data_IF_356063032958
#
_entry.id   IF_356063032958
#
_cell.length_a   1.000
_cell.length_b   1.000
_cell.length_c   1.000
_cell.angle_alpha   90.00
_cell.angle_beta   90.00
_cell.angle_gamma   90.00
#
_symmetry.space_group_name_H-M   'P 1'
#
loop_
_entity.id
_entity.type
_entity.pdbx_description
1 polymer ?
#
# COMPACT_ATOMS: atom_id res chain seq x y z
N UNK A 1 29.76 -5.27 9.81
CA UNK A 1 30.50 -6.36 8.83
C UNK A 1 29.43 -6.83 7.99
N UNK A 2 30.25 -6.34 6.55
CA UNK A 2 29.87 -6.45 5.56
C UNK A 2 30.08 -7.78 4.58
N UNK A 3 28.90 -8.09 4.67
CA UNK A 3 28.87 -9.65 3.88
C UNK A 3 28.64 -9.61 2.14
N UNK A 4 30.27 -9.52 1.74
CA UNK A 4 30.36 -9.60 0.06
C UNK A 4 29.69 -10.78 -0.44
N UNK A 5 28.31 -10.40 -0.91
CA UNK A 5 27.77 -11.28 -1.70
C UNK A 5 27.61 -11.70 -2.92
N UNK A 6 27.69 -13.19 -3.36
CA UNK A 6 27.68 -13.75 -4.54
C UNK A 6 26.95 -13.35 -5.66
N UNK A 7 28.21 -13.02 -6.56
CA UNK A 7 27.85 -12.61 -8.01
C UNK A 7 26.02 -13.45 -8.88
N UNK A 8 25.47 -13.03 -8.26
CA UNK A 8 23.85 -13.79 -9.42
C UNK A 8 23.31 -12.45 -10.48
N UNK A 9 23.98 -12.74 -11.57
CA UNK A 9 24.34 -12.08 -12.75
C UNK A 9 22.72 -12.16 -12.89
N UNK A 10 21.96 -10.53 -12.82
CA UNK A 10 20.31 -10.22 -13.00
C UNK A 10 20.22 -9.53 -13.97
N UNK A 11 18.93 -10.06 -14.82
CA UNK A 11 18.31 -8.38 -16.04
C UNK A 11 17.90 -7.77 -15.17
N UNK A 12 18.01 -7.19 -13.77
CA UNK A 12 17.82 -6.20 -13.64
C UNK A 12 18.18 -4.77 -13.30
N UNK A 13 17.79 -3.50 -13.82
CA UNK A 13 18.14 -2.26 -13.62
C UNK A 13 19.20 -2.17 -12.45
N UNK A 14 19.82 -0.95 -13.39
CA UNK A 14 20.54 -0.68 -12.01
C UNK A 14 19.92 0.37 -11.11
N UNK A 15 20.31 0.62 -9.81
CA UNK A 15 19.50 1.20 -8.84
C UNK A 15 19.34 0.66 -7.34
N UNK A 16 18.46 1.34 -6.83
CA UNK A 16 17.97 0.37 -5.51
C UNK A 16 16.98 0.44 -5.55
N UNK A 17 17.00 -0.80 -4.70
CA UNK A 17 15.56 -1.71 -4.60
C UNK A 17 15.33 -1.88 -3.34
N UNK A 18 14.00 -2.24 -2.67
CA UNK A 18 13.99 -2.23 -1.57
C UNK A 18 13.29 -4.05 -1.28
N UNK A 19 14.11 -5.60 -0.58
CA UNK A 19 13.01 -6.30 -0.32
C UNK A 19 12.00 -6.32 0.48
N UNK A 20 11.07 -7.13 0.43
CA UNK A 20 9.69 -7.09 0.85
C UNK A 20 9.65 -8.56 1.32
N UNK A 21 9.22 -8.23 2.78
CA UNK A 21 8.58 -9.51 3.64
C UNK A 21 7.23 -9.40 4.27
N UNK A 22 6.96 -10.65 4.14
CA UNK A 22 5.56 -11.15 4.61
C UNK A 22 5.04 -12.21 4.41
N UNK A 23 3.32 -11.94 4.58
CA UNK A 23 2.98 -13.12 4.14
C UNK A 23 3.15 -13.35 2.38
N UNK A 24 3.13 -15.00 1.87
CA UNK A 24 3.64 -15.36 0.90
C UNK A 24 1.91 -14.48 -0.27
N UNK A 25 1.05 -15.01 0.14
CA UNK A 25 -0.53 -14.29 0.05
C UNK A 25 -0.19 -12.84 -0.34
N UNK A 26 0.22 -11.87 0.32
CA UNK A 26 -0.09 -10.60 0.01
C UNK A 26 1.03 -10.45 -0.65
N UNK A 27 2.39 -11.14 -0.55
CA UNK A 27 3.68 -10.83 -1.57
C UNK A 27 2.97 -10.74 -3.22
N UNK A 28 2.52 -11.52 -3.17
CA UNK A 28 2.01 -11.87 -4.47
C UNK A 28 0.88 -11.27 -5.01
N UNK A 29 0.12 -10.85 -4.06
CA UNK A 29 -1.08 -9.31 -4.14
C UNK A 29 -0.29 -8.15 -4.86
N UNK A 30 0.33 -7.98 -3.82
CA UNK A 30 1.46 -6.59 -4.02
C UNK A 30 2.39 -6.46 -5.09
N UNK A 31 2.85 -8.02 -5.83
CA UNK A 31 3.56 -8.25 -6.79
C UNK A 31 2.09 -8.00 -8.63
N UNK A 32 1.08 -8.84 -8.18
CA UNK A 32 0.05 -8.56 -9.23
C UNK A 32 -0.61 -7.26 -9.57
N UNK A 33 -0.51 -6.42 -8.18
CA UNK A 33 -0.62 -5.14 -8.50
C UNK A 33 -0.49 -3.89 -8.98
N UNK A 34 1.01 -4.04 -8.57
CA UNK A 34 2.44 -3.24 -8.78
C UNK A 34 3.25 -3.57 -9.66
N UNK A 35 2.90 -3.45 -10.94
CA UNK A 35 3.27 -3.55 -12.48
C UNK A 35 3.95 -2.69 -12.98
N UNK A 36 5.37 -2.86 -13.35
CA UNK A 36 5.56 -1.81 -14.79
C UNK A 36 4.70 -1.53 -15.48
N UNK A 37 5.09 -0.38 -16.24
CA UNK A 37 5.98 0.57 -16.32
C UNK A 37 5.66 1.43 -15.26
N UNK A 38 4.51 1.32 -14.46
CA UNK A 38 3.91 2.79 -13.64
C UNK A 38 5.09 2.44 -11.85
N UNK A 39 4.70 3.49 -11.20
CA UNK A 39 5.58 3.32 -10.40
C UNK A 39 4.48 3.34 -9.03
N UNK A 40 4.99 2.87 -8.22
CA UNK A 40 6.29 1.96 -7.86
C UNK A 40 5.41 0.71 -8.11
N UNK A 41 6.60 -0.18 -8.69
CA UNK A 41 6.39 -1.56 -8.85
C UNK A 41 7.52 -2.61 -8.23
N UNK A 42 7.18 -3.73 -8.71
CA UNK A 42 7.73 -5.07 -7.93
C UNK A 42 8.15 -5.78 -8.72
N UNK A 43 9.10 -6.34 -8.50
CA UNK A 43 10.29 -7.42 -9.52
C UNK A 43 10.14 -8.94 -8.24
N UNK A 44 9.60 -9.80 -8.95
CA UNK A 44 10.01 -11.02 -8.59
C UNK A 44 11.15 -11.80 -9.02
N UNK A 45 12.07 -11.90 -8.51
CA UNK A 45 13.47 -12.79 -8.84
C UNK A 45 13.13 -14.62 -8.58
N UNK A 46 13.63 -14.80 -9.97
CA UNK A 46 13.90 -16.85 -9.55
C UNK A 46 14.36 -17.65 -8.24
N UNK A 47 14.60 -16.74 -7.65
CA UNK A 47 14.60 -17.62 -5.77
C UNK A 47 13.25 -17.18 -4.80
N UNK A 48 12.42 -16.45 -5.68
CA UNK A 48 10.98 -15.98 -4.57
C UNK A 48 11.05 -14.61 -4.40
N UNK A 49 12.28 -14.12 -4.22
CA UNK A 49 12.57 -12.69 -3.48
C UNK A 49 11.65 -11.40 -4.61
N UNK A 50 11.11 -11.04 -3.65
CA UNK A 50 10.23 -9.61 -4.30
C UNK A 50 10.93 -8.46 -3.41
N UNK A 51 11.21 -7.60 -4.94
CA UNK A 51 11.85 -6.29 -4.49
C UNK A 51 10.87 -5.31 -5.68
N UNK A 52 10.50 -4.09 -4.49
CA UNK A 52 10.13 -2.93 -4.15
C UNK A 52 11.26 -1.91 -5.08
N UNK A 53 11.06 -1.56 -5.96
CA UNK A 53 11.25 -0.46 -6.97
C UNK A 53 10.23 1.11 -7.24
N UNK A 54 11.07 1.79 -6.42
CA UNK A 54 10.64 3.47 -7.32
C UNK A 54 11.11 4.44 -7.42
N UNK A 55 10.70 5.67 -7.97
CA UNK A 55 11.11 6.51 -8.72
C UNK A 55 11.88 7.69 -7.15
N UNK A 56 11.34 7.10 -5.58
CA UNK A 56 11.33 8.13 -4.75
C UNK A 56 12.39 7.28 -4.16
N UNK A 57 13.20 6.51 -4.22
CA UNK A 57 14.09 5.57 -3.71
C UNK A 57 15.63 6.09 -4.65
N UNK A 58 15.40 6.98 -5.61
CA UNK A 58 16.42 6.52 -6.67
C UNK A 58 17.35 7.94 -6.83
N UNK A 59 17.01 8.96 -5.86
CA UNK A 59 18.39 10.01 -5.49
C UNK A 59 19.10 9.93 -3.90
N UNK A 60 18.22 8.80 -3.49
CA UNK A 60 19.15 8.61 -2.03
C UNK A 60 20.36 8.46 -2.04
N UNK A 61 21.21 8.62 -1.14
CA UNK A 61 22.53 9.29 -1.16
C UNK A 61 23.03 7.51 -0.95
N UNK A 62 22.13 7.04 0.17
CA UNK A 62 22.78 5.33 0.80
C UNK A 62 22.12 4.64 1.34
N UNK A 63 22.53 3.32 1.33
CA UNK A 63 21.22 2.43 2.06
C UNK A 63 20.54 2.53 3.13
N UNK A 64 21.13 3.24 4.14
CA UNK A 64 20.47 3.99 4.87
C UNK A 64 19.65 4.70 4.98
N UNK A 65 19.30 5.97 3.80
CA UNK A 65 18.68 6.88 3.55
C UNK A 65 17.61 5.93 2.90
N UNK A 66 18.01 5.49 2.20
CA UNK A 66 16.63 4.19 1.13
C UNK A 66 15.89 4.03 1.73
N UNK A 67 16.51 3.11 3.10
CA UNK A 67 15.80 2.34 3.96
C UNK A 67 15.15 3.26 4.78
N UNK A 68 15.16 4.09 5.10
CA UNK A 68 14.03 5.49 6.00
C UNK A 68 12.42 5.55 4.97
N UNK A 69 13.78 5.91 3.83
CA UNK A 69 12.24 6.70 2.84
C UNK A 69 11.62 5.09 2.51
N UNK A 70 12.20 4.17 2.42
CA UNK A 70 11.46 2.92 2.02
C UNK A 70 10.56 2.83 3.02
N UNK A 71 10.78 2.49 4.28
CA UNK A 71 9.37 2.84 5.23
C UNK A 71 8.20 3.31 5.03
N UNK A 72 8.49 4.49 4.89
CA UNK A 72 7.27 5.47 4.40
C UNK A 72 6.45 5.34 3.63
N UNK A 73 6.87 4.69 1.94
CA UNK A 73 6.77 4.12 0.91
C UNK A 73 6.03 3.03 1.31
N UNK A 74 6.54 2.26 2.05
CA UNK A 74 5.93 0.96 2.48
C UNK A 74 5.00 1.25 3.53
N UNK A 75 4.82 1.78 4.10
CA UNK A 75 3.65 1.92 5.47
C UNK A 75 2.55 2.93 4.41
N UNK A 76 2.67 3.57 3.70
CA UNK A 76 1.27 4.48 2.59
C UNK A 76 0.96 3.08 1.91
N UNK A 77 2.14 2.19 1.00
CA UNK A 77 1.29 1.09 0.41
C UNK A 77 0.95 0.26 0.66
N UNK A 78 0.83 -0.11 2.21
CA UNK A 78 0.08 -1.08 3.37
C UNK A 78 -1.11 -0.64 3.30
N UNK A 79 -0.96 0.50 2.88
CA UNK A 79 -2.38 1.34 3.70
C UNK A 79 -3.56 1.65 2.17
N UNK A 80 -2.78 1.39 1.03
CA UNK A 80 -3.29 1.39 -0.20
C UNK A 80 -4.07 -0.01 -0.59
N UNK A 81 -2.92 -0.83 -0.62
CA UNK A 81 -3.24 -2.32 -0.69
C UNK A 81 -4.04 -3.04 0.32
N UNK A 82 -4.39 -2.81 0.72
CA UNK A 82 -5.71 -2.92 2.38
C UNK A 82 -6.89 -2.47 2.13
N UNK A 83 -6.53 -1.46 1.57
CA UNK A 83 -7.50 -0.45 0.91
C UNK A 83 -8.28 -1.18 -0.55
N UNK A 84 -7.84 -1.50 -1.33
CA UNK A 84 -7.78 -2.36 -2.54
C UNK A 84 -8.48 -3.48 -2.18
N UNK A 85 -7.31 -4.58 -1.70
CA UNK A 85 -7.11 -6.12 -1.68
C UNK A 85 -7.44 -6.58 -0.02
N UNK A 86 -7.59 -5.58 0.88
CA UNK A 86 -7.69 -6.46 1.96
C UNK A 86 -6.65 -6.88 2.40
N UNK A 87 -5.36 -6.68 2.00
CA UNK A 87 -4.23 -7.12 2.76
C UNK A 87 -3.38 -7.38 3.95
N UNK A 88 -2.32 -8.14 4.87
CA UNK A 88 -1.69 -7.61 5.77
C UNK A 88 -0.61 -6.46 5.57
N UNK A 89 -0.32 -5.90 6.16
CA UNK A 89 1.15 -5.25 6.25
C UNK A 89 2.43 -6.25 6.34
N UNK A 90 3.28 -5.54 4.78
CA UNK A 90 4.36 -5.97 4.39
C UNK A 90 5.25 -5.15 5.07
N UNK A 91 6.65 -5.61 5.03
CA UNK A 91 7.90 -5.23 5.74
C UNK A 91 9.17 -4.96 5.17
N UNK A 92 9.95 -3.83 5.03
CA UNK A 92 11.34 -3.65 4.59
C UNK A 92 12.31 -4.96 5.31
N UNK A 93 12.90 -6.01 4.46
CA UNK A 93 13.75 -7.09 4.42
C UNK A 93 14.90 -6.30 4.26
N UNK A 94 14.86 -5.39 3.68
CA UNK A 94 16.42 -4.93 3.33
C UNK A 94 16.94 -3.88 1.94
N UNK A 95 17.79 -3.60 2.05
CA UNK A 95 18.07 -2.56 1.17
C UNK A 95 19.45 -3.07 -0.16
N UNK A 96 18.73 -3.45 -1.36
CA UNK A 96 19.58 -3.63 -2.46
C UNK A 96 20.36 -2.43 -3.12
N UNK A 97 21.42 -2.66 -3.75
CA UNK A 97 22.00 -2.03 -4.55
C UNK A 97 22.39 -2.58 -5.94
N UNK A 98 21.84 -2.24 -7.10
CA UNK A 98 22.36 -2.68 -8.19
C UNK A 98 23.08 -1.65 -9.21
N UNK A 99 24.55 -2.07 -9.26
CA UNK A 99 25.86 -1.09 -9.74
C UNK A 99 25.28 -1.49 -11.83
N UNK A 100 25.88 -0.52 -12.55
CA UNK A 100 26.13 -0.93 -14.14
C UNK A 100 26.88 -1.64 -14.54
N UNK A 101 27.26 -2.62 -13.70
CA UNK A 101 27.53 -3.99 -14.12
C UNK A 101 26.89 -5.06 -13.53
N UNK A 102 25.76 -5.11 -13.21
CA UNK A 102 25.11 -5.55 -12.54
C UNK A 102 25.25 -6.41 -11.28
N UNK A 103 26.40 -5.85 -10.11
CA UNK A 103 26.63 -6.32 -9.41
C UNK A 103 25.90 -5.77 -7.93
N UNK A 104 25.19 -6.93 -7.22
CA UNK A 104 24.43 -6.35 -5.55
C UNK A 104 25.07 -6.47 -4.77
N UNK A 105 24.66 -4.98 -4.46
CA UNK A 105 25.28 -5.11 -2.60
C UNK A 105 23.91 -4.31 -1.63
N UNK A 106 24.01 -5.95 -1.28
CA UNK A 106 23.23 -6.02 -0.06
C UNK A 106 23.07 -5.58 1.52
N UNK A 107 22.24 -4.93 1.93
CA UNK A 107 22.05 -3.70 3.34
C UNK A 107 21.19 -4.57 4.18
N UNK A 108 21.63 -5.39 4.97
CA UNK A 108 20.54 -5.62 6.13
C UNK A 108 20.15 -4.48 7.59
N UNK A 109 19.22 -4.35 7.81
CA UNK A 109 19.38 -3.65 9.13
C UNK A 109 18.15 -4.94 10.39
N UNK A 110 19.10 -4.33 11.61
CA UNK A 110 18.49 -4.93 12.47
C UNK A 110 16.98 -5.46 12.61
N UNK A 111 16.15 -4.42 12.56
CA UNK A 111 15.18 -4.33 12.47
C UNK A 111 14.49 -5.19 11.48
N UNK A 112 14.99 -5.74 10.54
CA UNK A 112 14.66 -6.93 9.46
C UNK A 112 14.76 -8.62 9.98
N UNK A 113 15.67 -8.82 10.79
CA UNK A 113 15.68 -9.74 10.99
C UNK A 113 14.41 -10.65 11.92
N UNK A 114 13.48 -10.81 11.01
CA UNK A 114 12.16 -12.01 11.21
C UNK A 114 11.90 -12.73 9.96
N UNK A 115 11.62 -13.79 10.49
CA UNK A 115 11.79 -15.38 9.20
C UNK A 115 11.77 -15.21 7.81
N UNK A 116 12.58 -15.76 7.24
CA UNK A 116 13.19 -16.24 5.85
C UNK A 116 12.27 -17.79 5.78
N UNK A 117 10.50 -17.49 5.20
CA UNK A 117 10.51 -18.55 4.55
C UNK A 117 10.24 -18.31 3.23
N UNK A 118 11.53 -19.08 2.72
CA UNK A 118 10.76 -19.70 1.26
C UNK A 118 9.76 -20.61 0.55
N UNK A 119 8.60 -20.33 -0.05
CA UNK A 119 8.12 -21.19 -0.41
C UNK A 119 7.76 -20.51 -1.93
N UNK A 120 7.95 -21.96 -2.93
CA UNK A 120 7.77 -21.63 -4.36
C UNK A 120 6.74 -22.34 -5.00
N UNK A 121 6.02 -21.56 -5.46
CA UNK A 121 4.87 -22.46 -6.42
C UNK A 121 4.61 -21.83 -8.00
N UNK A 122 4.40 -22.60 -8.92
CA UNK A 122 3.98 -22.07 -9.91
C UNK A 122 2.38 -21.27 -10.09
N UNK A 123 2.44 -20.37 -11.18
CA UNK A 123 1.55 -19.49 -11.46
C UNK A 123 1.10 -19.94 -12.82
N UNK A 124 -0.05 -20.10 -13.19
CA UNK A 124 -0.86 -20.44 -14.53
C UNK A 124 -0.80 -18.57 -15.15
N UNK A 125 -0.61 -18.33 -16.70
CA UNK A 125 -1.20 -17.24 -16.99
C UNK A 125 -2.49 -17.66 -17.85
N UNK A 126 -3.60 -17.01 -17.53
CA UNK A 126 -4.85 -17.49 -18.31
C UNK A 126 -4.92 -16.35 -19.97
N UNK A 127 -4.84 -16.54 -20.87
CA UNK A 127 -5.26 -16.52 -21.87
C UNK A 127 -6.50 -16.83 -22.37
N UNK A 128 -7.34 -15.48 -22.95
CA UNK A 128 -8.56 -14.97 -23.13
C UNK A 128 -8.21 -15.39 -24.78
N UNK A 129 -8.87 -16.45 -25.18
CA UNK A 129 -9.22 -16.80 -26.28
C UNK A 129 -10.53 -16.03 -27.52
N UNK A 130 -10.25 -15.63 -28.29
CA UNK A 130 -11.35 -14.76 -29.16
C UNK A 130 -12.26 -15.77 -29.50
N UNK A 131 -13.54 -15.45 -30.27
CA UNK A 131 -14.44 -16.15 -30.86
C UNK A 131 -13.50 -16.84 -32.51
N UNK A 132 -12.38 -16.16 -32.92
CA UNK A 132 -11.62 -16.58 -33.82
C UNK A 132 -10.63 -17.96 -33.66
N UNK A 133 -10.36 -18.57 -32.54
CA UNK A 133 -9.79 -19.45 -31.79
C UNK A 133 -8.29 -18.39 -31.45
N UNK A 134 -8.17 -17.33 -31.57
CA UNK A 134 -6.81 -16.64 -31.50
C UNK A 134 -6.97 -16.01 -30.19
N UNK A 135 -5.85 -15.41 -29.41
CA UNK A 135 -5.40 -14.67 -28.16
C UNK A 135 -6.35 -13.49 -28.51
N UNK A 136 -7.01 -12.90 -28.03
CA UNK A 136 -7.37 -11.50 -28.22
C UNK A 136 -5.98 -10.51 -27.78
N UNK A 137 -5.75 -9.65 -28.82
CA UNK A 137 -5.44 -8.05 -27.95
C UNK A 137 -5.18 -8.21 -26.30
N UNK A 138 -4.05 -8.38 -25.81
CA UNK A 138 -4.37 -7.98 -24.17
C UNK A 138 -4.67 -6.19 -24.39
N UNK A 139 -5.49 -5.90 -23.17
CA UNK A 139 -5.79 -4.62 -23.69
C UNK A 139 -4.36 -3.78 -22.88
N UNK A 140 -4.01 -2.43 -23.50
CA UNK A 140 -3.12 -2.00 -22.58
C UNK A 140 -3.09 -1.57 -21.03
N UNK A 141 -1.61 -2.08 -20.66
CA UNK A 141 -1.67 -1.85 -19.35
C UNK A 141 -2.22 -0.57 -18.97
N UNK A 142 -2.73 -0.80 -17.98
CA UNK A 142 -3.51 0.44 -16.97
C UNK A 142 -2.75 0.52 -15.32
N UNK A 143 -2.36 1.85 -14.87
CA UNK A 143 -1.83 2.23 -13.82
C UNK A 143 -3.12 1.48 -13.04
N UNK A 144 -2.57 0.97 -11.64
CA UNK A 144 -3.55 -0.03 -11.08
C UNK A 144 -4.11 1.49 -9.77
N UNK A 145 -5.24 1.46 -9.61
CA UNK A 145 -5.74 2.35 -8.23
C UNK A 145 -4.71 2.80 -6.96
N UNK A 146 -4.10 1.66 -6.66
CA UNK A 146 -2.61 1.80 -5.81
C UNK A 146 -1.40 2.61 -6.35
N UNK A 147 -1.19 2.36 -7.17
CA UNK A 147 -0.11 3.09 -8.02
C UNK A 147 -0.73 4.83 -8.18
N UNK A 148 -1.95 4.80 -8.61
CA UNK A 148 -2.58 6.21 -8.82
C UNK A 148 -2.93 7.37 -7.51
N UNK A 149 -2.75 6.09 -6.38
CA UNK A 149 -2.98 6.90 -5.05
C UNK A 149 -1.90 7.22 -4.67
N UNK A 150 -0.82 6.43 -4.91
CA UNK A 150 0.33 6.92 -4.36
C UNK A 150 1.24 7.60 -4.96
N UNK A 151 1.08 7.83 -5.82
CA UNK A 151 1.28 9.16 -7.15
C UNK A 151 0.59 10.35 -6.88
N UNK A 152 -0.46 10.24 -6.34
CA UNK A 152 -1.23 11.54 -5.61
C UNK A 152 -0.70 11.52 -4.38
N UNK A 153 -0.62 11.25 -3.72
CA UNK A 153 0.16 10.83 -1.94
C UNK A 153 1.53 11.42 -1.95
N UNK A 154 2.15 11.27 -3.31
CA UNK A 154 3.27 11.59 -3.43
C UNK A 154 3.32 13.76 -3.32
N UNK A 155 2.30 14.23 -3.74
CA UNK A 155 2.44 15.18 -4.07
C UNK A 155 1.22 15.95 -2.74
N UNK A 156 0.23 15.39 -2.25
CA UNK A 156 -0.84 15.75 -1.00
C UNK A 156 -0.31 15.10 0.15
N UNK A 157 0.20 15.47 0.91
CA UNK A 157 0.76 15.20 2.25
C UNK A 157 -0.72 14.68 3.26
N UNK A 158 -1.54 14.85 2.86
CA UNK A 158 -3.08 14.32 4.12
C UNK A 158 -3.36 13.34 3.30
N UNK A 159 -3.09 13.03 1.68
CA UNK A 159 -3.36 11.86 1.29
C UNK A 159 -2.54 11.19 1.67
N UNK A 160 -1.04 11.40 1.63
CA UNK A 160 0.26 10.36 2.39
C UNK A 160 -0.60 9.93 3.71
N UNK A 161 -1.06 10.83 4.49
CA UNK A 161 -1.01 10.77 6.14
C UNK A 161 -2.04 9.68 5.89
N UNK A 162 -3.57 9.61 5.52
CA UNK A 162 -4.54 8.90 5.62
C UNK A 162 -4.29 7.55 4.84
N UNK A 163 -3.34 7.13 3.30
CA UNK A 163 -3.63 5.85 3.38
C UNK A 163 -2.16 5.33 4.21
N UNK A 164 -1.23 6.17 4.84
CA UNK A 164 -0.23 5.33 6.14
C UNK A 164 -1.50 4.93 7.26
N UNK A 165 -2.18 6.15 7.58
CA UNK A 165 -2.67 5.88 9.19
C UNK A 165 -3.96 5.02 8.78
N UNK A 166 -4.42 4.58 7.29
CA UNK A 166 -5.35 3.49 7.06
C UNK A 166 -4.53 2.30 7.29
N UNK A 167 -3.22 1.72 6.97
CA UNK A 167 -2.42 0.56 6.93
C UNK A 167 -2.57 0.21 8.61
N UNK A 168 -2.79 1.25 9.37
CA UNK A 168 -2.39 0.86 10.74
C UNK A 168 -3.74 0.85 11.80
N UNK A 169 -4.94 0.43 11.21
CA UNK A 169 -5.91 1.11 11.53
C UNK A 169 -6.99 -0.40 12.07
N UNK A 170 -5.84 -1.32 12.67
CA UNK A 170 -6.49 -2.24 13.46
C UNK A 170 -7.40 -2.45 13.83
N UNK A 171 -7.23 -1.27 15.36
CA UNK A 171 -8.58 -0.99 16.28
C UNK A 171 -8.89 0.20 16.65
N UNK A 172 -9.76 0.20 17.19
CA UNK A 172 -10.83 1.77 17.67
C UNK A 172 -10.13 3.01 17.58
N UNK A 173 -8.91 2.87 18.19
CA UNK A 173 -8.30 4.29 18.64
C UNK A 173 -7.90 4.86 17.00
N UNK A 174 -6.89 3.45 16.24
CA UNK A 174 -6.52 3.99 14.77
C UNK A 174 -7.63 4.50 13.93
N UNK A 175 -8.67 4.00 13.92
CA UNK A 175 -10.24 3.61 13.13
C UNK A 175 -10.44 5.38 13.34
N UNK A 176 -10.04 6.04 14.61
CA UNK A 176 -10.97 6.99 14.64
C UNK A 176 -10.10 7.90 14.09
N UNK A 177 -8.58 7.86 14.34
CA UNK A 177 -7.48 8.81 13.39
C UNK A 177 -7.77 8.62 12.42
N UNK A 178 -8.20 7.62 11.49
CA UNK A 178 -8.25 7.54 10.11
C UNK A 178 -9.46 8.40 9.98
N UNK A 179 -10.35 8.23 10.52
CA UNK A 179 -11.70 9.30 10.69
C UNK A 179 -11.60 10.70 10.61
N UNK A 180 -10.78 11.18 11.30
CA UNK A 180 -10.40 12.66 11.13
C UNK A 180 -9.86 13.22 10.34
N UNK A 181 -8.70 11.49 9.66
CA UNK A 181 -8.12 12.63 8.36
C UNK A 181 -8.82 12.47 7.35
N UNK A 182 -10.06 11.56 6.77
CA UNK A 182 -10.94 11.23 6.48
C UNK A 182 -11.80 12.29 5.80
N UNK A 183 -12.29 13.03 6.98
CA UNK A 183 -12.61 14.52 7.32
C UNK A 183 -12.03 15.06 6.80
N UNK A 184 -10.77 15.19 6.98
CA UNK A 184 -10.02 16.55 6.92
C UNK A 184 -9.56 16.82 5.40
N UNK A 185 -9.62 15.31 4.70
CA UNK A 185 -9.53 15.72 3.04
C UNK A 185 -10.52 15.97 2.41
N UNK A 186 -12.12 15.66 2.51
CA UNK A 186 -12.72 16.39 2.11
C UNK A 186 -13.44 17.31 2.46
N UNK A 187 -12.62 18.09 3.45
CA UNK A 187 -13.04 19.35 4.01
C UNK A 187 -14.04 19.71 5.05
N UNK A 188 -14.00 18.51 5.57
CA UNK A 188 -14.81 18.13 7.10
C UNK A 188 -15.74 16.97 7.20
N UNK A 189 -16.59 17.21 8.73
CA UNK A 189 -17.69 15.75 8.44
C UNK A 189 -19.07 16.29 7.59
N UNK A 190 -19.00 17.60 7.57
CA UNK A 190 -20.89 17.56 6.86
C UNK A 190 -20.47 17.27 5.33
N UNK A 191 -19.16 17.53 4.47
CA UNK A 191 -19.11 17.15 3.36
C UNK A 191 -18.88 16.01 3.01
N UNK A 192 -18.00 14.84 4.20
CA UNK A 192 -18.18 13.71 4.32
C UNK A 192 -19.52 12.73 4.39
N UNK A 193 -20.22 13.46 5.21
CA UNK A 193 -21.60 13.10 5.52
C UNK A 193 -22.46 13.06 4.21
N UNK A 194 -22.37 14.02 3.35
CA UNK A 194 -23.21 14.11 1.77
C UNK A 194 -22.17 13.06 1.01
N UNK A 195 -21.30 13.32 0.90
CA UNK A 195 -20.44 12.17 0.16
C UNK A 195 -21.29 10.20 0.68
N UNK A 196 -21.46 10.31 1.51
CA UNK A 196 -21.73 9.07 2.20
C UNK A 196 -23.27 8.62 2.15
N UNK A 197 -23.90 9.62 1.62
CA UNK A 197 -25.32 9.66 1.64
C UNK A 197 -25.78 8.76 2.56
N UNK A 198 -27.23 7.61 1.87
CA UNK A 198 -27.47 6.87 2.87
C UNK A 198 -26.20 5.64 4.14
N UNK A 199 -25.11 6.07 3.50
CA UNK A 199 -24.16 5.12 4.44
C UNK A 199 -23.94 5.96 5.53
N UNK A 200 -24.03 7.43 5.83
CA UNK A 200 -23.72 8.86 6.65
C UNK A 200 -24.34 8.05 8.09
N UNK A 201 -25.44 7.67 8.34
CA UNK A 201 -25.67 6.87 9.89
C UNK A 201 -24.73 6.15 10.29
N UNK A 202 -24.41 5.25 9.45
CA UNK A 202 -23.20 4.01 9.91
C UNK A 202 -21.82 4.66 10.30
N UNK A 203 -21.94 5.67 8.88
CA UNK A 203 -20.39 6.48 9.44
C UNK A 203 -20.64 7.12 11.51
N UNK A 204 -21.70 7.59 11.58
CA UNK A 204 -21.81 8.46 13.18
C UNK A 204 -21.40 7.46 13.93
N UNK A 205 -22.36 5.91 13.52
CA UNK A 205 -22.42 4.78 14.84
C UNK A 205 -20.97 4.59 14.61
N UNK A 206 -20.15 4.19 13.34
CA UNK A 206 -18.84 3.82 13.77
C UNK A 206 -18.05 5.02 14.39
N UNK A 207 -18.38 6.25 13.97
CA UNK A 207 -17.04 7.19 14.66
C UNK A 207 -17.30 7.30 16.68
N UNK A 208 -19.13 6.91 16.72
CA UNK A 208 -18.81 6.87 18.00
C UNK A 208 -18.20 5.50 18.80
N UNK A 209 -18.28 4.69 18.36
CA UNK A 209 -17.84 3.25 18.67
C UNK A 209 -16.67 3.72 18.70
N UNK A 210 -15.93 3.84 18.36
CA UNK A 210 -14.51 4.12 17.85
C UNK A 210 -14.02 5.07 18.93
N UNK A 211 -14.77 6.33 19.05
CA UNK A 211 -14.52 7.35 20.38
C UNK A 211 -15.21 6.76 21.76
N UNK A 212 -15.83 5.83 21.75
CA UNK A 212 -16.48 5.25 23.49
C UNK A 212 -15.23 4.38 23.40
N UNK A 213 -14.43 3.65 22.51
CA UNK A 213 -13.36 3.00 23.03
C UNK A 213 -11.60 3.22 22.79
N UNK A 214 -11.93 4.82 22.70
CA UNK A 214 -10.55 5.61 22.63
C UNK A 214 -10.53 5.99 23.89
N UNK A 215 -11.47 6.63 24.69
CA UNK A 215 -11.61 7.32 25.91
C UNK A 215 -11.94 6.70 27.35
N UNK A 216 -11.57 7.06 28.15
CA UNK A 216 -12.60 6.60 29.30
C UNK A 216 -13.68 6.85 29.36
N UNK A 217 -14.48 5.82 30.22
CA UNK A 217 -15.73 5.17 30.10
C UNK A 217 -16.62 6.98 30.23
N UNK A 218 -17.05 7.25 28.97
CA UNK A 218 -18.04 8.12 28.77
C UNK A 218 -19.47 7.43 28.37
N UNK A 219 -20.80 8.03 27.71
CA UNK A 219 -21.66 7.57 27.71
C UNK A 219 -21.58 6.69 26.49
N UNK A 220 -21.92 5.44 26.90
CA UNK A 220 -21.86 4.06 25.94
C UNK A 220 -22.74 4.51 24.77
N UNK A 221 -22.28 4.40 23.25
CA UNK A 221 -23.61 4.45 21.83
C UNK A 221 -24.19 3.21 22.35
N UNK A 222 -25.82 4.04 21.93
CA UNK A 222 -26.56 3.11 21.93
C UNK A 222 -26.72 1.72 20.68
N UNK A 223 -25.23 1.98 19.80
CA UNK A 223 -25.43 1.09 18.76
C UNK A 223 -23.74 0.72 18.78
N UNK A 224 -23.19 -0.40 19.11
CA UNK A 224 -21.80 -0.32 18.87
C UNK A 224 -21.81 -1.40 18.11
N UNK A 225 -20.91 -0.63 16.90
CA UNK A 225 -20.20 -1.71 15.76
C UNK A 225 -19.10 -2.97 15.82
N UNK A 226 -19.09 -3.64 15.09
CA UNK A 226 -18.55 -5.07 15.55
C UNK A 226 -17.28 -4.46 14.90
N UNK A 227 -15.67 -4.70 15.43
CA UNK A 227 -14.16 -4.33 14.91
C UNK A 227 -14.75 -4.71 12.89
N UNK A 228 -14.87 -5.94 13.00
CA UNK A 228 -14.81 -6.06 11.14
C UNK A 228 -15.72 -5.53 10.64
N UNK A 229 -17.22 -5.40 11.33
CA UNK A 229 -17.52 -4.15 10.26
C UNK A 229 -17.50 -2.74 10.04
N UNK A 230 -16.93 -2.61 11.42
CA UNK A 230 -15.94 -1.03 11.13
C UNK A 230 -14.84 -1.00 10.67
N UNK A 231 -14.08 -2.15 10.13
CA UNK A 231 -12.99 -1.98 9.25
C UNK A 231 -13.68 -2.10 7.65
N UNK A 232 -14.20 -3.02 7.16
CA UNK A 232 -15.34 -2.65 6.11
C UNK A 232 -15.80 -1.36 6.06
N UNK A 233 -16.69 -0.52 6.81
CA UNK A 233 -16.99 0.83 6.81
C UNK A 233 -15.93 1.25 6.42
N UNK A 234 -15.13 1.43 7.22
CA UNK A 234 -13.69 2.36 6.99
C UNK A 234 -12.51 2.24 5.51
N UNK A 235 -12.76 1.12 5.26
CA UNK A 235 -12.29 0.77 3.75
C UNK A 235 -13.41 1.76 2.82
N UNK A 236 -14.36 1.47 2.90
CA UNK A 236 -15.88 2.53 2.31
C UNK A 236 -15.60 4.01 2.15
N UNK A 237 -15.42 4.45 3.84
CA UNK A 237 -15.50 5.82 4.03
C UNK A 237 -14.14 6.03 3.30
N UNK A 238 -12.91 5.71 3.80
CA UNK A 238 -11.75 6.18 3.30
C UNK A 238 -11.56 6.06 1.22
N UNK A 239 -12.11 5.11 0.77
CA UNK A 239 -11.90 4.84 -0.54
C UNK A 239 -13.03 6.19 -1.41
N UNK A 240 -14.07 6.27 -0.77
CA UNK A 240 -14.80 7.26 -1.08
C UNK A 240 -14.19 8.94 -1.14
N UNK A 241 -13.48 9.03 0.23
CA UNK A 241 -12.65 9.87 0.35
C UNK A 241 -12.08 10.40 -0.82
N UNK A 242 -10.95 9.33 -1.06
CA UNK A 242 -9.66 9.38 -1.91
C UNK A 242 -10.24 9.78 -3.67
N UNK A 243 -11.90 9.22 -3.64
CA UNK A 243 -11.97 9.16 -5.09
C UNK A 243 -12.58 10.96 -5.53
N UNK A 244 -13.48 11.44 -4.05
CA UNK A 244 -13.97 12.62 -4.18
C UNK A 244 -12.90 13.60 -4.38
N UNK A 245 -11.74 13.48 -3.51
CA UNK A 245 -10.25 14.16 -3.79
C UNK A 245 -9.70 14.32 -4.87
N UNK A 246 -9.31 12.67 -5.61
CA UNK A 246 -8.60 13.13 -7.37
C UNK A 246 -10.01 13.73 -7.89
N UNK A 247 -11.22 13.45 -7.68
CA UNK A 247 -12.16 14.49 -9.21
C UNK A 247 -11.73 15.98 -8.47
N UNK A 248 -12.19 16.16 -7.41
CA UNK A 248 -11.85 18.29 -7.15
C UNK A 248 -10.50 18.21 -7.64
N UNK A 249 -9.32 17.76 -7.87
CA UNK A 249 -8.12 17.91 -8.47
C UNK A 249 -7.78 17.83 -10.17
N UNK A 250 -8.75 17.07 -10.36
CA UNK A 250 -8.89 17.21 -11.68
C UNK A 250 -9.71 18.55 -12.26
N UNK A 251 -10.82 18.80 -11.84
CA UNK A 251 -11.52 19.87 -12.22
C UNK A 251 -11.22 21.10 -11.85
N UNK A 252 -9.93 21.30 -11.08
CA UNK A 252 -9.04 22.79 -10.73
C UNK A 252 -7.55 22.71 -11.65
N UNK A 253 -7.09 21.50 -12.45
CA UNK A 253 -6.66 21.81 -13.69
C UNK A 253 -6.89 21.90 -15.02
#
# INVERSE_FOLDING_TARGET
MTIEGTNLNSDIAPGWYVRLTGDHSDLEEWHYTLKPPFDPFILREPDGTYLLMSAELSDANGASEVHERAKALIDRLNGALTLAHETEPLKTGGVVRVDERGNRHVNVFAEAVGEIAIVSKALGVGVTIGPDGQPLPQPPEQESDVQQWNRLAAQYDLLADLLKQRGKASDWYEMYKTIELAERLVGGEHNLRGLLGDSAKKYKDLKRTANYYRHAPGDRPERLIKIGEGRSLLNFIVRCSIVNFSNNIKTCS
#
